data_IF_368815290511
#
_entry.id   IF_368815290511
#
_cell.length_a   1.000
_cell.length_b   1.000
_cell.length_c   1.000
_cell.angle_alpha   90.00
_cell.angle_beta   90.00
_cell.angle_gamma   90.00
#
_symmetry.space_group_name_H-M   'P 1'
#
loop_
_entity.id
_entity.type
_entity.pdbx_description
1 polymer ?
#
# COMPACT_ATOMS: atom_id res chain seq x y z
N UNK A 1 31.37 -55.62 28.83
CA UNK A 1 30.77 -54.59 29.37
C UNK A 1 29.28 -54.52 29.01
N UNK A 2 28.92 -55.61 29.99
CA UNK A 2 27.71 -54.17 31.00
C UNK A 2 26.48 -53.32 30.32
N UNK A 3 25.55 -53.78 30.60
CA UNK A 3 24.84 -54.29 30.86
C UNK A 3 23.27 -53.62 30.02
N UNK A 4 22.21 -54.42 29.53
CA UNK A 4 21.23 -55.43 29.65
C UNK A 4 20.23 -55.68 30.56
N UNK A 5 18.74 -55.27 30.26
CA UNK A 5 17.95 -56.12 31.24
C UNK A 5 16.64 -55.32 30.68
N UNK A 6 15.45 -56.73 29.51
CA UNK A 6 14.41 -57.38 29.98
C UNK A 6 13.65 -57.10 30.42
N UNK A 7 12.41 -57.71 30.60
CA UNK A 7 11.35 -58.38 29.46
C UNK A 7 9.78 -58.90 30.04
N UNK A 8 9.25 -59.00 29.42
CA UNK A 8 8.01 -59.68 29.54
C UNK A 8 6.60 -59.15 30.03
N UNK A 9 5.42 -59.50 29.81
CA UNK A 9 4.02 -59.48 30.38
C UNK A 9 3.96 -60.74 31.11
N UNK A 10 3.04 -61.19 31.70
CA UNK A 10 1.91 -62.04 31.27
C UNK A 10 0.52 -61.32 31.81
N UNK A 11 -1.10 -61.70 31.85
CA UNK A 11 -1.24 -62.96 31.21
C UNK A 11 -1.73 -63.67 32.54
N UNK A 12 -3.27 -63.53 33.29
CA UNK A 12 -3.92 -64.52 34.00
C UNK A 12 -3.79 -65.31 35.15
N UNK A 13 -4.91 -65.11 36.05
CA UNK A 13 -5.67 -66.38 36.45
C UNK A 13 -6.78 -65.64 37.79
N UNK A 14 -7.93 -65.46 37.86
CA UNK A 14 -8.91 -66.39 37.96
C UNK A 14 -8.84 -67.33 39.29
N UNK A 15 -9.81 -67.15 40.30
CA UNK A 15 -11.03 -68.31 41.00
C UNK A 15 -10.88 -67.89 42.61
N UNK A 16 -12.41 -67.87 42.68
CA UNK A 16 -12.95 -68.83 43.45
C UNK A 16 -14.21 -67.81 44.31
N UNK A 17 -15.55 -68.23 43.72
CA UNK A 17 -16.95 -69.30 44.08
C UNK A 17 -17.19 -69.38 44.97
N UNK A 18 -18.49 -68.53 45.42
CA UNK A 18 -19.05 -69.77 45.76
C UNK A 18 -20.81 -69.43 45.40
N UNK A 19 -21.60 -70.38 45.26
CA UNK A 19 -23.02 -70.63 44.76
C UNK A 19 -23.85 -69.97 45.69
N UNK A 20 -25.09 -69.32 45.83
CA UNK A 20 -25.76 -69.72 46.72
C UNK A 20 -27.51 -69.10 45.66
N UNK A 21 -28.36 -70.33 45.25
CA UNK A 21 -29.45 -70.12 44.51
C UNK A 21 -30.54 -69.20 45.26
N UNK A 22 -31.15 -67.80 44.21
CA UNK A 22 -32.24 -67.25 44.48
C UNK A 22 -32.89 -67.31 43.29
N UNK A 23 -34.12 -67.84 42.85
CA UNK A 23 -34.86 -67.67 41.70
C UNK A 23 -36.01 -65.84 41.99
N UNK A 24 -35.38 -65.00 40.98
CA UNK A 24 -36.70 -64.20 41.53
C UNK A 24 -36.70 -63.49 40.19
N UNK A 25 -38.44 -62.97 39.41
CA UNK A 25 -38.43 -62.90 38.18
C UNK A 25 -38.03 -61.46 37.81
N UNK A 26 -37.94 -61.71 36.41
CA UNK A 26 -38.07 -60.14 35.41
C UNK A 26 -38.31 -59.04 35.97
N UNK A 27 -37.71 -58.10 36.65
CA UNK A 27 -38.53 -56.50 36.41
C UNK A 27 -38.94 -55.93 35.05
N UNK A 28 -39.93 -54.98 34.77
CA UNK A 28 -39.96 -54.84 33.49
C UNK A 28 -39.11 -53.97 32.82
N UNK A 29 -38.73 -53.61 31.58
CA UNK A 29 -38.11 -52.77 31.38
C UNK A 29 -37.94 -51.08 31.43
N UNK A 30 -37.31 -51.25 31.35
CA UNK A 30 -37.22 -49.60 32.05
C UNK A 30 -37.61 -48.45 31.02
N UNK A 31 -38.94 -47.70 31.22
CA UNK A 31 -39.91 -46.89 30.66
C UNK A 31 -38.73 -45.95 29.77
N UNK A 32 -38.25 -45.11 28.38
CA UNK A 32 -38.28 -44.63 27.49
C UNK A 32 -38.19 -43.58 27.56
N UNK A 33 -37.68 -42.73 28.37
CA UNK A 33 -38.08 -41.40 28.76
C UNK A 33 -37.86 -40.66 27.40
N UNK A 34 -38.84 -39.72 27.42
CA UNK A 34 -38.22 -39.21 25.90
C UNK A 34 -37.68 -38.20 25.61
N UNK A 35 -36.39 -37.84 24.89
CA UNK A 35 -35.32 -37.36 24.73
C UNK A 35 -35.34 -35.87 25.36
N UNK A 36 -34.43 -35.14 26.43
CA UNK A 36 -34.69 -33.86 26.48
C UNK A 36 -35.23 -33.42 25.37
N UNK A 37 -36.05 -32.29 24.72
CA UNK A 37 -35.57 -31.51 23.67
C UNK A 37 -34.15 -31.26 23.44
N UNK A 38 -33.52 -31.04 22.68
CA UNK A 38 -32.59 -29.96 22.32
C UNK A 38 -31.90 -29.26 23.11
N UNK A 39 -30.98 -28.98 24.34
CA UNK A 39 -30.78 -27.40 24.74
C UNK A 39 -30.36 -26.89 23.58
N UNK A 40 -31.74 -25.39 23.22
CA UNK A 40 -31.08 -24.51 22.53
C UNK A 40 -29.50 -24.25 23.16
N UNK A 41 -28.66 -24.28 22.36
CA UNK A 41 -27.55 -23.36 22.73
C UNK A 41 -27.90 -21.93 22.68
N UNK A 42 -27.89 -21.21 23.37
CA UNK A 42 -27.69 -19.97 23.63
C UNK A 42 -27.07 -19.44 22.03
N UNK A 43 -28.16 -18.72 21.30
CA UNK A 43 -27.11 -17.99 20.00
C UNK A 43 -26.38 -16.89 20.58
N UNK A 44 -24.96 -16.87 20.45
CA UNK A 44 -24.40 -16.09 21.27
C UNK A 44 -25.04 -14.28 21.02
N UNK A 45 -25.77 -13.60 22.06
CA UNK A 45 -26.18 -12.68 22.21
C UNK A 45 -25.54 -11.33 21.56
N UNK A 46 -25.43 -11.46 19.79
CA UNK A 46 -24.63 -10.20 19.08
C UNK A 46 -25.18 -9.35 19.87
N UNK A 47 -24.33 -8.22 20.43
CA UNK A 47 -24.39 -6.62 20.59
C UNK A 47 -24.50 -6.08 19.18
N UNK A 48 -24.98 -4.85 19.21
CA UNK A 48 -24.96 -3.92 18.06
C UNK A 48 -23.49 -3.46 17.96
N UNK A 49 -22.82 -3.52 18.94
CA UNK A 49 -21.42 -2.97 19.22
C UNK A 49 -20.25 -4.14 19.04
N UNK A 50 -20.80 -5.30 19.16
CA UNK A 50 -19.53 -6.42 18.62
C UNK A 50 -19.56 -6.87 17.15
N UNK A 51 -20.98 -6.59 16.88
CA UNK A 51 -20.90 -7.15 15.16
C UNK A 51 -20.28 -5.65 14.55
N UNK A 52 -20.48 -4.53 15.31
CA UNK A 52 -19.93 -3.55 14.09
C UNK A 52 -18.53 -3.97 14.50
N UNK A 53 -17.42 -3.83 15.72
CA UNK A 53 -15.97 -4.43 15.81
C UNK A 53 -16.05 -5.48 14.89
N UNK A 54 -16.39 -6.50 14.70
CA UNK A 54 -16.17 -7.87 13.50
C UNK A 54 -16.19 -7.39 12.36
N UNK A 55 -17.37 -6.17 11.78
CA UNK A 55 -17.10 -5.62 10.67
C UNK A 55 -16.19 -4.85 10.01
N UNK A 56 -15.54 -3.75 11.41
CA UNK A 56 -14.23 -2.84 11.16
C UNK A 56 -13.10 -3.94 10.75
N UNK A 57 -13.27 -5.23 11.68
CA UNK A 57 -11.84 -5.90 11.28
C UNK A 57 -11.72 -6.73 10.08
N UNK A 58 -13.28 -6.96 9.48
CA UNK A 58 -13.13 -7.76 7.88
C UNK A 58 -13.37 -6.77 6.61
N UNK A 59 -13.70 -5.78 7.07
CA UNK A 59 -12.98 -4.49 5.95
C UNK A 59 -12.04 -3.85 5.93
N UNK A 60 -11.41 -3.69 7.46
CA UNK A 60 -10.15 -2.87 7.65
C UNK A 60 -8.90 -3.92 7.42
N UNK A 61 -8.62 -4.75 8.49
CA UNK A 61 -7.71 -5.49 8.63
C UNK A 61 -7.18 -6.64 7.70
N UNK A 62 -8.35 -6.50 6.44
CA UNK A 62 -8.50 -8.02 5.22
C UNK A 62 -7.19 -7.94 4.34
N UNK A 63 -6.66 -8.60 4.58
CA UNK A 63 -5.67 -9.18 3.36
C UNK A 63 -6.32 -9.98 2.41
N UNK A 64 -5.69 -10.08 1.10
CA UNK A 64 -6.66 -11.16 0.25
C UNK A 64 -5.82 -12.92 1.08
N UNK A 65 -6.34 -13.57 1.61
CA UNK A 65 -5.87 -14.99 1.93
C UNK A 65 -5.67 -14.79 3.49
N UNK A 66 -5.76 -14.03 4.27
CA UNK A 66 -5.97 -13.60 5.46
C UNK A 66 -6.74 -15.18 6.11
N UNK A 67 -6.00 -16.17 6.96
CA UNK A 67 -6.75 -16.74 7.04
C UNK A 67 -7.90 -16.99 8.13
N UNK A 68 -7.97 -15.73 9.00
CA UNK A 68 -8.69 -15.59 9.54
C UNK A 68 -10.13 -14.89 9.27
N UNK A 69 -10.35 -14.40 8.39
CA UNK A 69 -11.23 -13.85 7.63
C UNK A 69 -12.62 -14.37 7.21
N UNK A 70 -12.12 -15.57 6.86
CA UNK A 70 -13.46 -16.65 6.16
C UNK A 70 -14.41 -17.15 8.03
N UNK A 71 -12.74 -18.06 9.00
CA UNK A 71 -13.79 -17.91 10.12
C UNK A 71 -14.34 -16.85 11.03
N UNK A 72 -13.85 -15.80 10.92
CA UNK A 72 -14.60 -14.62 11.38
C UNK A 72 -15.65 -13.89 10.88
N UNK A 73 -16.00 -14.09 9.44
CA UNK A 73 -16.96 -14.22 8.73
C UNK A 73 -18.75 -14.84 8.70
N UNK A 74 -17.72 -16.02 8.81
CA UNK A 74 -18.49 -17.44 9.23
C UNK A 74 -19.03 -17.23 10.82
N UNK A 75 -18.48 -17.00 11.42
CA UNK A 75 -18.99 -16.26 12.87
C UNK A 75 -20.16 -15.38 13.09
N UNK A 76 -19.31 -14.28 11.97
CA UNK A 76 -20.66 -13.22 11.91
C UNK A 76 -22.04 -13.20 11.50
N UNK A 77 -21.89 -14.27 10.34
CA UNK A 77 -23.28 -14.77 9.57
C UNK A 77 -24.41 -14.78 10.55
N UNK A 78 -24.46 -15.79 11.90
CA UNK A 78 -25.85 -16.19 12.60
C UNK A 78 -26.50 -14.53 12.96
N UNK A 79 -25.50 -13.29 12.68
CA UNK A 79 -25.67 -11.78 13.42
C UNK A 79 -26.79 -11.63 12.55
N UNK A 80 -26.98 -11.61 11.01
CA UNK A 80 -28.05 -11.33 10.26
C UNK A 80 -29.14 -11.23 10.54
N UNK A 81 -29.67 -12.46 11.49
CA UNK A 81 -30.80 -12.67 12.26
C UNK A 81 -31.48 -12.17 13.31
N UNK A 82 -30.46 -11.50 13.90
CA UNK A 82 -30.31 -10.52 15.02
C UNK A 82 -31.59 -9.65 14.94
N UNK A 83 -32.62 -9.94 15.90
CA UNK A 83 -33.99 -8.99 16.20
C UNK A 83 -33.73 -7.21 16.56
N UNK A 84 -32.21 -7.51 17.07
CA UNK A 84 -32.05 -6.00 17.56
C UNK A 84 -30.78 -5.18 16.90
N UNK A 85 -30.39 -5.98 15.70
CA UNK A 85 -29.29 -4.83 14.89
C UNK A 85 -30.12 -3.49 13.97
N UNK A 86 -29.77 -2.93 14.02
CA UNK A 86 -30.18 -1.99 13.24
C UNK A 86 -30.26 -1.98 11.86
N UNK A 87 -31.19 -1.23 11.20
CA UNK A 87 -31.16 -1.96 9.37
C UNK A 87 -29.93 -1.61 8.71
N UNK A 88 -29.50 -0.44 9.08
CA UNK A 88 -27.51 0.11 8.21
C UNK A 88 -26.78 -0.79 8.77
N UNK A 89 -26.67 -1.70 10.17
CA UNK A 89 -25.77 -1.88 9.82
C UNK A 89 -26.08 -3.83 9.52
N UNK A 90 -27.16 -3.69 9.41
CA UNK A 90 -28.02 -5.10 9.04
C UNK A 90 -27.39 -5.20 7.36
N UNK A 91 -27.87 -4.13 6.49
CA UNK A 91 -27.36 -4.18 5.18
C UNK A 91 -25.29 -3.67 5.32
N UNK A 92 -24.84 -3.36 6.14
CA UNK A 92 -23.47 -3.49 6.13
C UNK A 92 -22.64 -5.18 6.19
N UNK A 93 -23.38 -5.99 6.94
CA UNK A 93 -23.42 -7.08 7.38
C UNK A 93 -24.04 -8.07 5.93
N UNK A 94 -24.75 -7.58 5.52
CA UNK A 94 -25.48 -8.46 3.74
C UNK A 94 -23.95 -8.42 2.99
N UNK A 95 -23.40 -6.70 3.07
CA UNK A 95 -22.47 -6.74 2.31
C UNK A 95 -21.30 -7.22 2.15
N UNK A 96 -20.79 -7.65 3.30
CA UNK A 96 -19.43 -8.18 3.54
C UNK A 96 -19.94 -9.68 3.71
N UNK A 97 -21.21 -10.13 3.68
CA UNK A 97 -21.30 -11.97 3.42
C UNK A 97 -20.99 -11.63 1.71
N UNK A 98 -22.06 -11.00 1.01
CA UNK A 98 -21.38 -10.95 -0.44
C UNK A 98 -20.49 -10.78 -0.62
N UNK A 99 -19.49 -9.92 -0.28
CA UNK A 99 -18.10 -10.31 -0.69
C UNK A 99 -17.34 -11.35 -0.65
N UNK A 100 -16.63 -12.06 -2.13
CA UNK A 100 -16.31 -13.38 -1.89
C UNK A 100 -14.76 -13.12 -2.13
N UNK A 101 -13.91 -12.81 -1.06
CA UNK A 101 -12.16 -12.47 -0.71
C UNK A 101 -11.53 -14.15 -1.16
N UNK A 102 -12.15 -14.90 -0.66
CA UNK A 102 -11.39 -16.26 -1.51
C UNK A 102 -10.98 -16.02 -3.28
N UNK A 103 -11.94 -15.17 -3.83
CA UNK A 103 -11.85 -15.36 -5.64
C UNK A 103 -11.00 -14.02 -5.57
N UNK A 104 -10.88 -13.36 -4.84
CA UNK A 104 -9.94 -11.84 -5.14
C UNK A 104 -8.63 -12.57 -4.67
N UNK A 105 -8.25 -13.28 -2.88
CA UNK A 105 -6.79 -13.80 -3.56
C UNK A 105 -6.62 -15.06 -4.60
N UNK A 106 -7.54 -16.13 -4.68
CA UNK A 106 -6.74 -16.61 -6.03
C UNK A 106 -6.17 -16.16 -7.31
N UNK A 107 -7.11 -14.92 -7.43
CA UNK A 107 -6.93 -14.05 -8.94
C UNK A 107 -5.74 -13.21 -8.29
N UNK A 108 -5.58 -13.04 -7.55
CA UNK A 108 -4.20 -12.14 -7.04
C UNK A 108 -3.05 -12.92 -7.00
N UNK A 109 -3.17 -14.12 -5.88
CA UNK A 109 -1.77 -15.38 -6.67
C UNK A 109 -1.69 -15.78 -8.00
N UNK A 110 -2.63 -15.67 -8.61
CA UNK A 110 -2.40 -15.95 -10.20
C UNK A 110 -1.47 -14.95 -10.30
N UNK A 111 -1.98 -13.65 -10.64
CA UNK A 111 -1.54 -12.58 -10.96
C UNK A 111 -0.25 -12.62 -10.67
N UNK A 112 0.47 -12.81 -9.75
CA UNK A 112 1.63 -12.70 -9.32
C UNK A 112 2.52 -13.96 -9.89
N UNK A 113 1.44 -15.09 -9.63
CA UNK A 113 2.23 -16.39 -10.67
C UNK A 113 2.85 -16.21 -11.96
N UNK A 114 1.81 -15.32 -12.79
CA UNK A 114 1.55 -15.75 -14.37
C UNK A 114 2.76 -13.97 -14.56
N UNK A 115 3.10 -12.93 -13.74
CA UNK A 115 4.06 -12.33 -13.59
C UNK A 115 5.44 -12.78 -13.53
N UNK A 116 5.70 -13.58 -12.42
CA UNK A 116 6.75 -14.44 -11.99
C UNK A 116 7.20 -15.48 -13.36
N UNK A 117 6.38 -15.83 -13.51
CA UNK A 117 6.30 -16.91 -14.85
C UNK A 117 7.31 -15.98 -15.95
N UNK A 118 6.34 -15.20 -16.26
CA UNK A 118 6.60 -14.19 -17.49
C UNK A 118 8.00 -13.70 -17.27
N UNK A 119 8.23 -13.00 -16.38
CA UNK A 119 9.97 -12.59 -15.85
C UNK A 119 11.23 -13.69 -16.01
N UNK A 120 10.25 -14.78 -15.78
CA UNK A 120 11.63 -15.96 -15.43
C UNK A 120 11.61 -16.51 -17.30
N UNK A 121 11.02 -16.41 -18.09
CA UNK A 121 10.58 -16.95 -19.36
C UNK A 121 11.30 -15.82 -20.16
N UNK A 122 11.29 -14.73 -19.78
CA UNK A 122 11.79 -13.52 -20.80
C UNK A 122 13.13 -13.13 -20.32
N UNK A 123 13.77 -13.87 -19.22
CA UNK A 123 15.00 -13.80 -18.70
C UNK A 123 15.63 -15.24 -19.26
N UNK A 124 15.29 -16.00 -19.39
CA UNK A 124 15.84 -17.47 -19.90
C UNK A 124 15.89 -17.46 -21.53
N UNK A 125 14.73 -16.49 -22.17
CA UNK A 125 14.27 -16.55 -23.54
C UNK A 125 14.46 -15.18 -24.44
N UNK A 126 15.19 -14.14 -24.02
CA UNK A 126 14.89 -12.74 -23.86
C UNK A 126 14.56 -12.72 -25.76
N UNK A 127 13.86 -11.62 -26.41
CA UNK A 127 13.25 -11.88 -27.90
C UNK A 127 14.74 -10.80 -28.18
N UNK A 128 14.99 -11.54 -29.48
CA UNK A 128 15.69 -11.04 -30.34
C UNK A 128 15.15 -9.66 -30.86
N UNK A 129 15.78 -8.48 -30.47
CA UNK A 129 15.61 -7.49 -30.71
C UNK A 129 16.78 -7.11 -31.76
N UNK A 130 15.53 -6.42 -33.38
CA UNK A 130 16.45 -6.02 -34.17
C UNK A 130 16.07 -4.14 -34.73
N UNK A 131 15.92 -3.76 -33.08
CA UNK A 131 16.16 -2.57 -33.46
C UNK A 131 16.87 -1.84 -32.74
N UNK A 132 17.07 -2.41 -31.11
CA UNK A 132 17.30 -1.66 -30.19
C UNK A 132 18.64 -0.66 -30.28
N UNK A 133 19.38 -1.00 -31.32
CA UNK A 133 20.30 0.09 -31.18
C UNK A 133 20.38 0.48 -33.08
N UNK A 134 19.06 0.46 -33.29
CA UNK A 134 18.76 1.62 -34.53
C UNK A 134 18.69 2.79 -34.33
N UNK A 135 19.26 4.00 -34.81
CA UNK A 135 19.57 5.23 -34.67
C UNK A 135 20.65 5.21 -33.79
N UNK A 136 21.01 4.41 -33.18
CA UNK A 136 22.42 4.80 -31.90
C UNK A 136 23.45 5.10 -32.84
N UNK A 137 24.04 6.08 -31.86
CA UNK A 137 25.04 7.14 -32.03
C UNK A 137 26.60 6.21 -31.36
N UNK A 138 27.61 5.71 -32.60
CA UNK A 138 28.52 5.56 -31.70
C UNK A 138 29.53 6.45 -31.21
N UNK A 139 29.65 6.79 -29.91
CA UNK A 139 30.60 8.12 -29.27
C UNK A 139 31.83 7.89 -29.28
N UNK A 140 32.02 6.11 -28.99
CA UNK A 140 34.11 6.03 -28.74
C UNK A 140 34.15 4.15 -28.56
N UNK A 141 35.25 4.16 -29.37
CA UNK A 141 35.66 3.06 -29.35
C UNK A 141 36.08 2.48 -27.94
N UNK A 142 35.58 1.57 -26.92
CA UNK A 142 36.54 0.94 -25.51
C UNK A 142 37.24 0.24 -25.65
N UNK A 143 37.62 -0.63 -26.66
CA UNK A 143 38.47 -2.06 -27.33
C UNK A 143 38.54 -2.27 -28.59
N UNK A 144 39.10 -3.41 -28.69
CA UNK A 144 39.10 -4.58 -30.00
C UNK A 144 37.46 -4.38 -30.62
N UNK A 145 36.58 -5.05 -29.89
CA UNK A 145 35.28 -5.11 -30.01
C UNK A 145 34.31 -4.53 -29.47
N UNK A 146 34.62 -3.42 -28.62
CA UNK A 146 33.95 -3.25 -27.83
C UNK A 146 33.37 -1.37 -28.15
N UNK A 147 32.45 -1.03 -27.91
CA UNK A 147 31.71 -0.20 -28.49
C UNK A 147 30.76 1.04 -27.23
N UNK A 148 30.78 2.19 -27.14
CA UNK A 148 30.59 2.81 -26.15
C UNK A 148 29.18 3.78 -27.53
N UNK A 149 27.80 3.67 -27.34
CA UNK A 149 26.80 3.61 -28.07
C UNK A 149 25.93 4.60 -27.33
N UNK A 150 25.48 6.19 -27.77
CA UNK A 150 24.51 6.33 -27.49
C UNK A 150 22.94 6.37 -28.13
N UNK A 151 21.83 5.91 -27.70
CA UNK A 151 20.66 5.38 -28.16
C UNK A 151 19.59 6.59 -28.47
N UNK A 152 19.17 6.51 -29.50
CA UNK A 152 18.13 7.81 -29.84
C UNK A 152 17.71 8.23 -28.75
N UNK A 153 17.04 7.61 -27.63
CA UNK A 153 16.30 8.10 -26.53
C UNK A 153 17.34 8.64 -25.25
N UNK A 154 18.54 9.17 -25.83
CA UNK A 154 19.58 10.01 -24.88
C UNK A 154 20.46 8.38 -23.80
N UNK A 155 20.28 7.13 -23.73
CA UNK A 155 20.97 6.74 -22.43
C UNK A 155 21.92 5.96 -23.58
N UNK A 156 22.87 5.43 -22.30
CA UNK A 156 24.11 4.74 -23.65
C UNK A 156 24.35 3.39 -23.29
N UNK A 157 24.28 2.61 -24.23
CA UNK A 157 24.41 0.66 -24.63
C UNK A 157 26.50 1.14 -24.81
N UNK A 158 26.38 -0.20 -24.58
CA UNK A 158 27.86 -1.21 -24.85
C UNK A 158 27.49 -1.95 -26.02
N UNK A 159 28.17 -1.97 -27.04
CA UNK A 159 28.34 -2.72 -28.10
C UNK A 159 29.30 -3.72 -28.22
N UNK A 160 28.95 -4.90 -28.21
CA UNK A 160 30.51 -5.93 -28.62
C UNK A 160 30.21 -6.01 -30.49
N UNK A 161 30.48 -6.05 -31.18
CA UNK A 161 30.58 -6.08 -32.53
C UNK A 161 32.38 -6.30 -33.17
N UNK A 162 32.33 -7.11 -33.91
CA UNK A 162 33.65 -7.16 -34.94
C UNK A 162 33.56 -6.50 -36.00
N UNK A 163 32.38 -5.80 -36.14
CA UNK A 163 32.40 -4.62 -37.44
C UNK A 163 33.46 -3.36 -36.68
N UNK A 164 34.00 -2.50 -37.56
CA UNK A 164 34.38 -1.26 -36.82
C UNK A 164 33.53 -0.01 -37.51
N UNK A 165 33.11 0.39 -36.37
CA UNK A 165 32.57 1.72 -36.45
C UNK A 165 33.50 2.93 -36.05
N UNK A 166 33.35 4.12 -36.78
CA UNK A 166 33.87 5.18 -37.01
C UNK A 166 33.26 6.13 -35.48
N UNK A 167 34.08 6.75 -34.92
CA UNK A 167 33.07 7.97 -34.19
C UNK A 167 31.92 8.79 -34.91
N UNK A 168 30.85 8.89 -34.06
CA UNK A 168 29.68 9.46 -34.50
C UNK A 168 29.02 8.76 -35.82
N UNK A 169 29.27 7.27 -36.17
CA UNK A 169 28.78 6.84 -36.81
C UNK A 169 27.22 6.41 -35.81
N UNK A 170 25.99 5.83 -36.96
CA UNK A 170 24.87 5.70 -36.55
C UNK A 170 24.64 4.05 -37.04
N UNK A 171 24.27 3.56 -35.96
CA UNK A 171 24.06 2.42 -36.23
C UNK A 171 22.55 2.03 -37.39
N UNK A 172 22.54 0.81 -38.31
CA UNK A 172 21.59 0.67 -38.58
C UNK A 172 21.70 -0.56 -39.07
N UNK A 173 20.36 -0.98 -38.95
CA UNK A 173 20.20 -2.89 -38.97
C UNK A 173 20.76 -3.96 -38.82
N UNK A 174 21.54 -3.64 -37.54
CA UNK A 174 22.39 -4.46 -36.63
C UNK A 174 21.46 -5.94 -35.78
N UNK A 175 22.06 -6.67 -35.94
CA UNK A 175 20.96 -8.09 -35.30
C UNK A 175 22.02 -8.12 -34.14
N UNK A 176 21.32 -7.87 -32.86
CA UNK A 176 21.82 -7.57 -31.50
C UNK A 176 20.93 -8.57 -30.74
N UNK A 177 21.74 -9.12 -29.78
CA UNK A 177 21.26 -10.03 -28.44
C UNK A 177 21.91 -9.06 -27.55
N UNK A 178 20.60 -9.05 -26.34
CA UNK A 178 21.30 -8.24 -25.28
C UNK A 178 22.08 -9.56 -24.01
N UNK A 179 22.57 -9.47 -23.36
CA UNK A 179 23.74 -10.28 -22.74
C UNK A 179 24.27 -9.82 -21.39
N UNK A 180 23.86 -10.15 -20.14
CA UNK A 180 24.14 -9.49 -19.06
C UNK A 180 25.92 -8.94 -19.21
N UNK A 181 25.89 -7.97 -18.53
CA UNK A 181 27.40 -7.36 -18.77
C UNK A 181 28.83 -8.30 -18.02
N UNK A 182 29.89 -9.03 -19.24
CA UNK A 182 30.67 -9.57 -18.83
C UNK A 182 31.79 -8.41 -18.01
N UNK A 183 31.91 -8.96 -16.97
CA UNK A 183 33.00 -8.11 -15.92
C UNK A 183 34.28 -6.98 -17.12
N UNK A 184 34.49 -6.12 -17.62
CA UNK A 184 35.77 -5.85 -18.40
C UNK A 184 36.96 -6.46 -17.82
N UNK A 185 37.41 -6.93 -18.95
CA UNK A 185 38.97 -8.12 -18.80
C UNK A 185 39.91 -7.39 -19.16
N UNK A 186 40.45 -6.91 -17.95
CA UNK A 186 41.55 -6.05 -18.34
C UNK A 186 42.45 -6.85 -19.18
N UNK A 187 42.47 -7.95 -19.03
CA UNK A 187 43.47 -9.05 -20.00
C UNK A 187 43.41 -9.01 -21.18
N UNK A 188 42.26 -8.42 -21.80
CA UNK A 188 41.77 -8.56 -23.27
C UNK A 188 42.00 -6.86 -23.81
N UNK A 189 42.42 -6.03 -22.94
CA UNK A 189 42.83 -4.65 -23.40
C UNK A 189 41.48 -4.19 -23.03
N UNK A 190 40.26 -4.38 -22.28
CA UNK A 190 39.10 -3.19 -22.03
C UNK A 190 39.70 -2.67 -20.74
N UNK A 191 39.29 -1.37 -21.49
CA UNK A 191 39.47 -0.46 -20.39
C UNK A 191 38.33 0.67 -19.92
N UNK A 192 37.61 0.15 -18.84
CA UNK A 192 36.63 1.26 -18.38
C UNK A 192 36.11 1.29 -16.66
N UNK A 193 36.29 2.37 -16.26
CA UNK A 193 36.13 2.65 -14.47
C UNK A 193 35.31 3.91 -14.43
N UNK A 194 34.24 4.30 -15.17
CA UNK A 194 33.07 5.34 -15.22
C UNK A 194 31.58 4.98 -15.57
N UNK A 195 31.39 3.88 -14.99
CA UNK A 195 29.73 3.71 -15.66
C UNK A 195 29.21 3.73 -13.90
N UNK A 196 28.83 4.87 -12.92
CA UNK A 196 28.23 4.58 -12.07
C UNK A 196 26.71 3.78 -12.35
N UNK A 197 26.31 3.54 -12.97
CA UNK A 197 24.91 2.74 -14.05
C UNK A 197 25.43 1.72 -14.85
N UNK A 198 25.07 0.67 -14.54
CA UNK A 198 24.95 -0.52 -15.52
C UNK A 198 24.99 -0.52 -16.63
N UNK A 199 25.40 0.05 -17.80
CA UNK A 199 24.93 0.06 -19.24
C UNK A 199 24.14 -1.33 -19.84
N UNK A 200 23.48 -1.75 -20.15
CA UNK A 200 22.85 -2.23 -21.56
C UNK A 200 23.97 -2.82 -21.78
N UNK A 201 24.28 -4.18 -22.19
CA UNK A 201 25.59 -4.75 -23.12
C UNK A 201 24.60 -5.53 -24.39
N UNK A 202 24.95 -5.25 -25.33
CA UNK A 202 23.84 -5.74 -26.89
C UNK A 202 25.62 -6.61 -27.78
N UNK A 203 25.53 -7.84 -28.07
CA UNK A 203 26.25 -8.45 -28.93
C UNK A 203 26.15 -8.39 -30.30
N UNK A 204 26.56 -8.58 -31.21
CA UNK A 204 26.21 -8.37 -32.81
C UNK A 204 26.24 -10.08 -33.05
N UNK A 205 24.84 -10.33 -33.78
CA UNK A 205 24.72 -12.06 -34.00
C UNK A 205 24.31 -11.77 -35.60
N UNK A 206 24.74 -13.05 -36.23
CA UNK A 206 24.14 -13.22 -37.72
C UNK A 206 22.77 -12.75 -37.57
N UNK A 207 22.44 -12.78 -39.19
CA UNK A 207 20.95 -13.00 -39.57
C UNK A 207 20.38 -13.90 -39.36
N UNK A 208 21.15 -15.38 -39.45
CA UNK A 208 21.00 -16.73 -39.91
C UNK A 208 20.59 -16.95 -38.43
N UNK A 209 21.83 -16.87 -37.14
CA UNK A 209 21.75 -16.81 -35.99
C UNK A 209 20.73 -16.18 -35.50
N UNK A 210 20.20 -14.93 -35.82
CA UNK A 210 18.93 -14.78 -35.07
C UNK A 210 17.84 -15.48 -35.46
N UNK A 211 17.66 -15.86 -36.84
CA UNK A 211 16.68 -16.62 -37.30
C UNK A 211 16.61 -17.92 -36.47
N UNK A 212 17.56 -18.45 -36.33
CA UNK A 212 17.74 -19.70 -35.28
C UNK A 212 16.84 -19.50 -34.08
N UNK A 213 17.74 -18.56 -33.35
CA UNK A 213 17.43 -18.08 -32.20
C UNK A 213 16.23 -17.61 -31.74
N UNK A 214 15.20 -17.10 -33.10
CA UNK A 214 13.73 -16.52 -33.37
C UNK A 214 12.99 -18.39 -33.36
N UNK A 215 13.47 -19.16 -34.15
CA UNK A 215 12.54 -20.19 -34.37
C UNK A 215 12.77 -21.09 -32.92
N UNK A 216 13.99 -21.29 -32.26
CA UNK A 216 14.10 -21.86 -31.68
C UNK A 216 13.94 -21.79 -30.20
N UNK A 217 13.07 -19.89 -29.90
CA UNK A 217 12.54 -19.66 -28.71
C UNK A 217 11.17 -19.49 -29.38
N UNK A 218 10.65 -19.59 -30.54
CA UNK A 218 9.44 -19.04 -30.58
C UNK A 218 8.23 -20.11 -29.65
N UNK A 219 8.12 -20.92 -29.23
CA UNK A 219 7.53 -21.80 -28.19
C UNK A 219 7.25 -20.89 -26.94
N UNK A 220 8.69 -20.61 -26.67
CA UNK A 220 8.79 -19.66 -25.18
C UNK A 220 8.40 -18.17 -25.61
N UNK A 221 8.45 -17.84 -26.35
CA UNK A 221 7.99 -16.14 -26.59
C UNK A 221 6.69 -16.04 -26.74
N UNK A 222 5.75 -17.49 -27.53
CA UNK A 222 4.52 -17.48 -27.48
C UNK A 222 3.81 -17.96 -26.18
N UNK A 223 4.25 -18.57 -25.39
CA UNK A 223 3.91 -19.06 -23.96
C UNK A 223 4.29 -17.68 -23.41
N UNK A 224 5.24 -16.55 -23.44
CA UNK A 224 5.50 -15.50 -22.61
C UNK A 224 3.90 -14.38 -23.36
N UNK A 225 4.04 -14.72 -24.55
CA UNK A 225 2.70 -13.36 -24.72
C UNK A 225 1.32 -14.11 -24.27
N UNK A 226 1.61 -15.57 -23.83
CA UNK A 226 -0.10 -15.83 -23.12
C UNK A 226 -0.34 -15.77 -21.72
N UNK A 227 1.35 -15.90 -21.51
CA UNK A 227 1.38 -15.11 -19.73
C UNK A 227 0.99 -13.70 -19.53
N UNK A 228 1.53 -13.20 -20.53
CA UNK A 228 1.49 -11.19 -20.42
C UNK A 228 -0.29 -11.58 -20.34
N UNK A 229 -0.84 -11.35 -21.60
CA UNK A 229 -2.12 -11.08 -21.85
C UNK A 229 -3.03 -11.86 -20.48
N UNK A 230 -2.70 -13.23 -19.78
CA UNK A 230 -3.27 -13.77 -19.01
C UNK A 230 -3.41 -12.76 -17.52
N UNK A 231 -1.78 -12.13 -17.25
CA UNK A 231 -1.39 -11.34 -15.94
C UNK A 231 -2.24 -10.04 -16.06
N UNK A 232 -2.63 -9.40 -17.27
CA UNK A 232 -3.26 -8.04 -18.04
C UNK A 232 -4.61 -8.19 -17.13
N UNK A 233 -4.61 -9.61 -17.88
CA UNK A 233 -6.23 -10.02 -17.14
C UNK A 233 -6.81 -9.93 -15.97
N UNK A 234 -6.01 -10.56 -15.20
CA UNK A 234 -6.20 -10.88 -13.92
C UNK A 234 -6.03 -9.77 -13.50
N UNK A 235 -5.01 -8.69 -13.75
CA UNK A 235 -4.56 -7.20 -13.37
C UNK A 235 -5.96 -6.45 -12.79
N UNK A 236 -6.40 -6.36 -14.35
CA UNK A 236 -8.08 -5.64 -14.45
C UNK A 236 -8.83 -6.05 -13.39
N UNK A 237 -9.07 -7.66 -13.11
CA UNK A 237 -10.12 -8.14 -12.33
C UNK A 237 -9.60 -7.73 -10.79
N UNK A 238 -8.06 -7.88 -10.07
CA UNK A 238 -7.61 -7.67 -8.96
C UNK A 238 -7.91 -6.29 -8.91
N UNK A 239 -8.17 -5.35 -9.88
CA UNK A 239 -7.92 -3.80 -9.63
C UNK A 239 -9.87 -3.57 -9.46
N UNK A 240 -10.40 -4.39 -10.30
CA UNK A 240 -12.19 -4.25 -9.58
C UNK A 240 -12.17 -4.57 -8.29
N UNK A 241 -11.68 -5.74 -7.68
CA UNK A 241 -12.19 -6.67 -6.47
C UNK A 241 -11.64 -5.94 -5.70
N UNK A 242 -10.05 -4.95 -5.65
CA UNK A 242 -9.75 -3.97 -4.52
C UNK A 242 -10.81 -2.61 -4.85
N UNK A 243 -10.81 -2.33 -5.84
CA UNK A 243 -12.27 -0.91 -5.57
C UNK A 243 -13.57 -1.40 -4.99
N UNK A 244 -13.96 -2.51 -4.91
CA UNK A 244 -15.03 -2.80 -4.63
C UNK A 244 -15.31 -2.99 -2.86
N UNK A 245 -13.94 -3.71 -2.38
CA UNK A 245 -13.49 -3.40 -1.17
C UNK A 245 -13.71 -2.34 -0.69
N UNK A 246 -12.62 -1.52 -1.19
CA UNK A 246 -12.84 0.34 -0.60
C UNK A 246 -13.99 0.84 -0.86
N UNK A 247 -14.69 0.56 -1.46
CA UNK A 247 -16.23 0.73 -1.83
C UNK A 247 -17.03 0.68 -0.09
N UNK A 248 -16.81 -0.68 -0.11
CA UNK A 248 -17.37 -1.81 1.17
C UNK A 248 -16.93 -1.54 2.42
N UNK A 249 -15.70 -0.80 2.54
CA UNK A 249 -15.00 -0.38 3.90
C UNK A 249 -15.52 0.79 4.21
N UNK A 250 -15.46 1.90 3.14
CA UNK A 250 -15.85 2.98 3.27
C UNK A 250 -17.60 3.11 3.62
N UNK A 251 -18.44 2.47 3.16
CA UNK A 251 -19.48 2.01 3.18
C UNK A 251 -20.04 1.87 4.52
N UNK A 252 -19.13 0.93 5.11
CA UNK A 252 -19.15 -0.25 6.40
C UNK A 252 -18.77 0.81 7.40
N UNK A 253 -17.64 1.96 7.00
CA UNK A 253 -17.26 2.69 7.95
C UNK A 253 -17.99 3.96 8.49
N UNK A 254 -18.77 3.98 7.47
CA UNK A 254 -19.82 5.37 7.70
C UNK A 254 -21.07 4.80 8.32
N UNK A 255 -21.20 3.38 8.56
CA UNK A 255 -22.30 3.48 9.23
C UNK A 255 -21.52 2.91 10.89
N UNK A 256 -20.43 2.48 11.22
CA UNK A 256 -20.09 1.87 12.24
C UNK A 256 -19.30 3.13 13.18
N UNK A 257 -18.57 4.14 12.24
CA UNK A 257 -17.95 5.01 13.11
C UNK A 257 -18.63 5.98 13.98
N UNK A 258 -19.90 6.93 13.27
CA UNK A 258 -21.08 7.09 14.14
C UNK A 258 -21.43 6.93 15.14
N UNK A 259 -21.73 5.02 15.44
CA UNK A 259 -22.50 4.66 15.95
C UNK A 259 -21.55 4.50 17.29
N UNK A 260 -20.14 4.15 17.13
CA UNK A 260 -19.15 3.54 17.65
C UNK A 260 -18.41 4.78 18.55
N UNK A 261 -18.70 6.18 17.87
CA UNK A 261 -18.05 7.44 18.61
C UNK A 261 -18.78 8.00 19.52
N UNK A 262 -20.02 7.88 18.91
CA UNK A 262 -21.02 8.65 18.97
C UNK A 262 -21.18 10.18 18.42
N UNK A 263 -20.38 10.50 17.29
CA UNK A 263 -20.34 11.44 16.80
C UNK A 263 -21.81 12.30 16.45
N UNK A 264 -22.13 13.06 16.67
CA UNK A 264 -23.04 14.23 15.78
C UNK A 264 -22.86 14.51 14.38
N UNK A 265 -23.58 15.26 13.72
CA UNK A 265 -23.06 15.36 12.32
C UNK A 265 -22.02 16.50 12.45
N UNK A 266 -20.62 16.68 11.98
CA UNK A 266 -19.58 17.59 12.25
C UNK A 266 -19.89 18.72 10.76
N UNK A 267 -19.23 19.69 10.99
CA UNK A 267 -19.42 20.81 10.02
C UNK A 267 -18.81 20.83 8.75
N UNK A 268 -19.20 20.83 7.92
CA UNK A 268 -18.20 21.58 6.75
C UNK A 268 -17.47 22.22 7.06
N UNK A 269 -16.08 21.98 6.51
CA UNK A 269 -14.98 22.47 7.24
C UNK A 269 -15.07 24.28 6.75
N UNK A 270 -15.61 24.42 5.56
CA UNK A 270 -16.27 25.98 5.44
C UNK A 270 -16.63 26.52 6.49
N UNK A 271 -17.50 25.75 7.70
CA UNK A 271 -18.09 26.45 8.39
C UNK A 271 -16.95 27.42 9.30
N UNK A 272 -15.77 26.27 9.71
CA UNK A 272 -14.51 26.53 10.54
C UNK A 272 -13.83 27.37 9.80
N UNK A 273 -13.84 28.15 8.00
CA UNK A 273 -12.97 28.38 7.93
C UNK A 273 -13.50 29.98 7.15
N UNK A 274 -13.54 31.24 7.85
CA UNK A 274 -13.83 32.44 7.47
C UNK A 274 -13.53 32.83 6.22
N UNK A 275 -12.35 32.76 5.50
CA UNK A 275 -12.04 33.07 4.57
C UNK A 275 -10.21 32.77 3.97
N UNK A 276 -10.22 32.63 2.94
CA UNK A 276 -8.84 32.10 2.46
C UNK A 276 -7.59 33.41 1.63
N UNK A 277 -7.12 33.83 2.24
CA UNK A 277 -5.96 34.59 2.10
C UNK A 277 -5.20 33.95 0.74
N UNK A 278 -5.18 34.94 -0.45
CA UNK A 278 -4.63 34.16 -1.48
C UNK A 278 -2.93 35.44 -1.61
N UNK A 279 -1.62 34.20 -1.89
CA UNK A 279 -0.23 35.38 -1.42
C UNK A 279 0.20 34.66 -2.75
N UNK A 280 0.56 35.47 -3.88
CA UNK A 280 1.00 35.40 -5.12
C UNK A 280 1.83 36.13 -5.45
N UNK A 281 3.23 36.12 -6.21
CA UNK A 281 4.46 36.72 -6.90
C UNK A 281 4.58 36.54 -7.89
N UNK A 282 4.86 36.66 -9.60
CA UNK A 282 4.80 36.34 -10.44
C UNK A 282 6.04 37.22 -11.09
N UNK A 283 7.37 37.13 -11.40
CA UNK A 283 8.82 37.23 -11.51
C UNK A 283 8.68 37.00 -12.74
N UNK A 284 8.59 35.93 -13.60
CA UNK A 284 8.14 35.91 -14.43
C UNK A 284 6.71 35.36 -15.31
N UNK A 285 6.63 34.68 -16.60
CA UNK A 285 5.89 33.47 -16.86
C UNK A 285 6.32 32.48 -16.43
N UNK A 286 7.35 31.97 -15.97
CA UNK A 286 7.87 30.61 -15.78
C UNK A 286 8.95 30.68 -13.97
N UNK A 287 8.45 31.70 -13.25
CA UNK A 287 8.78 31.73 -12.25
C UNK A 287 7.89 32.81 -11.50
N UNK A 288 7.60 32.11 -10.71
CA UNK A 288 6.31 32.74 -9.44
C UNK A 288 5.71 31.74 -8.43
N UNK A 289 5.73 31.96 -7.10
CA UNK A 289 4.44 31.65 -6.02
C UNK A 289 3.41 31.95 -5.88
N UNK A 290 2.08 31.16 -5.41
CA UNK A 290 0.85 30.85 -5.23
C UNK A 290 1.29 30.06 -4.28
N UNK A 291 0.40 30.94 -3.36
CA UNK A 291 -0.18 30.44 -1.72
C UNK A 291 -1.43 30.44 -1.15
N UNK A 292 -2.55 29.69 -0.89
CA UNK A 292 -3.35 29.57 -0.56
C UNK A 292 -3.87 29.10 1.92
N UNK A 293 -3.78 30.58 2.39
CA UNK A 293 -3.94 30.46 3.30
C UNK A 293 -5.24 30.75 3.98
N UNK A 294 -5.19 29.07 5.08
CA UNK A 294 -6.67 29.19 5.69
C UNK A 294 -6.90 30.36 6.40
N UNK A 295 -8.11 31.40 7.12
CA UNK A 295 -8.02 31.90 8.01
C UNK A 295 -9.17 30.93 8.79
N UNK A 296 -9.14 31.15 10.03
CA UNK A 296 -10.09 30.73 11.02
C UNK A 296 -11.08 31.88 11.80
N UNK A 297 -10.09 32.51 12.27
CA UNK A 297 -10.17 33.93 12.93
C UNK A 297 -9.95 33.47 14.69
N UNK A 298 -9.27 31.91 14.68
CA UNK A 298 -8.84 31.78 16.04
C UNK A 298 -7.20 32.10 15.70
N UNK A 299 -6.52 32.88 16.97
CA UNK A 299 -5.35 33.54 16.83
C UNK A 299 -4.29 32.39 16.82
N UNK A 300 -4.28 31.72 17.49
CA UNK A 300 -3.18 30.26 17.64
C UNK A 300 -3.21 29.27 16.02
N UNK A 301 -4.57 29.39 15.85
CA UNK A 301 -4.64 28.71 14.63
C UNK A 301 -4.42 28.97 13.35
N UNK A 302 -4.16 30.25 13.42
CA UNK A 302 -3.97 31.09 12.14
C UNK A 302 -2.86 31.42 12.63
N UNK A 303 -2.22 31.77 13.46
CA UNK A 303 -0.68 32.32 13.53
C UNK A 303 0.32 30.95 13.20
N UNK A 304 0.12 30.50 13.37
CA UNK A 304 0.70 28.52 13.01
C UNK A 304 0.12 28.12 11.47
N UNK A 305 -0.59 28.20 11.11
CA UNK A 305 -0.72 28.28 9.68
C UNK A 305 0.00 29.46 8.99
N UNK A 306 0.13 30.82 9.18
CA UNK A 306 0.36 31.56 8.45
C UNK A 306 2.22 31.43 8.50
N UNK A 307 2.66 31.22 10.18
CA UNK A 307 4.07 30.64 9.94
C UNK A 307 4.88 29.54 9.35
N UNK A 308 4.12 28.31 8.46
CA UNK A 308 4.25 27.85 8.11
C UNK A 308 4.54 28.29 6.60
N UNK A 309 3.92 29.04 6.02
CA UNK A 309 3.23 28.94 4.33
C UNK A 309 4.47 30.36 4.60
N UNK A 310 5.02 31.06 5.84
CA UNK A 310 5.92 32.37 5.58
C UNK A 310 7.24 31.67 5.86
N UNK A 311 7.24 30.75 6.34
CA UNK A 311 9.25 29.59 6.55
C UNK A 311 8.66 29.42 5.16
N UNK A 312 8.27 28.77 3.98
CA UNK A 312 7.99 27.92 2.92
C UNK A 312 8.20 29.11 1.97
N UNK A 313 7.61 30.44 2.18
CA UNK A 313 7.92 31.58 1.63
C UNK A 313 9.67 32.19 1.38
N UNK A 314 9.77 32.31 2.58
CA UNK A 314 11.73 32.45 2.82
C UNK A 314 12.28 31.70 2.01
N UNK A 315 11.94 30.32 2.51
CA UNK A 315 12.71 28.93 1.61
C UNK A 315 12.85 29.09 -0.12
N UNK A 316 11.71 29.58 -0.42
CA UNK A 316 11.67 30.01 -2.30
C UNK A 316 12.35 31.06 -2.59
N UNK A 317 11.69 32.10 -1.63
CA UNK A 317 12.76 33.43 -2.32
C UNK A 317 14.07 33.27 -1.40
N UNK A 318 14.53 32.11 -0.59
CA UNK A 318 16.39 32.28 -0.52
C UNK A 318 16.68 31.43 -2.04
N UNK A 319 16.35 30.66 -2.46
CA UNK A 319 16.20 29.87 -3.64
C UNK A 319 16.80 30.52 -4.84
N UNK A 320 15.38 31.24 -4.83
CA UNK A 320 15.34 32.54 -6.07
C UNK A 320 16.94 33.36 -5.99
N UNK A 321 16.97 33.31 -5.15
CA UNK A 321 17.96 34.79 -4.79
C UNK A 321 19.40 33.91 -4.98
N UNK A 322 19.83 32.55 -4.99
CA UNK A 322 20.62 31.64 -5.22
C UNK A 322 20.59 31.20 -6.59
N UNK A 323 19.91 30.51 -7.47
CA UNK A 323 19.85 30.43 -8.90
C UNK A 323 19.74 31.41 -10.00
N UNK A 324 19.27 32.79 -9.14
CA UNK A 324 19.51 33.62 -10.21
C UNK A 324 17.79 34.33 -10.73
N UNK A 325 17.24 35.22 -10.26
CA UNK A 325 16.02 35.76 -11.17
C UNK A 325 16.51 36.64 -12.20
N UNK A 326 15.62 35.90 -13.61
CA UNK A 326 15.27 36.80 -14.67
C UNK A 326 16.92 37.49 -15.65
N UNK A 327 17.68 36.06 -15.17
CA UNK A 327 19.13 36.09 -16.09
C UNK A 327 18.92 34.63 -16.77
N UNK A 328 18.45 34.74 -17.96
CA UNK A 328 19.15 33.85 -19.15
C UNK A 328 18.73 32.48 -18.85
N UNK A 329 17.64 31.72 -19.64
CA UNK A 329 17.34 30.32 -19.67
C UNK A 329 17.62 29.48 -18.63
N UNK A 330 16.50 30.40 -17.42
CA UNK A 330 16.51 29.62 -16.31
C UNK A 330 15.13 28.92 -16.17
N UNK A 331 15.57 27.60 -16.03
CA UNK A 331 14.57 26.55 -15.92
C UNK A 331 13.82 27.04 -14.85
N UNK A 332 12.47 26.63 -14.76
CA UNK A 332 11.15 26.81 -14.70
C UNK A 332 11.55 26.63 -12.67
N UNK A 333 11.24 27.60 -12.46
CA UNK A 333 10.85 28.00 -10.72
C UNK A 333 9.66 28.37 -9.95
N UNK A 334 8.30 27.11 -10.19
CA UNK A 334 7.42 27.55 -10.09
C UNK A 334 6.95 27.17 -8.55
N UNK A 335 6.58 27.50 -7.58
CA UNK A 335 6.18 27.37 -6.25
C UNK A 335 4.56 27.44 -5.96
N UNK A 336 3.63 26.15 -5.84
CA UNK A 336 2.31 26.46 -5.49
C UNK A 336 2.16 25.67 -4.36
N UNK A 337 1.61 26.22 -3.35
CA UNK A 337 0.72 25.41 -1.92
C UNK A 337 -0.20 25.73 -2.05
N UNK A 338 -1.37 24.58 -2.22
CA UNK A 338 -2.65 24.64 -1.54
C UNK A 338 -3.02 23.79 -0.57
N UNK A 339 -4.38 23.97 -0.07
CA UNK A 339 -4.91 23.10 0.78
C UNK A 339 -6.22 22.25 0.99
N UNK A 340 -6.10 21.60 1.48
CA UNK A 340 -7.46 20.51 1.56
C UNK A 340 -7.94 21.01 3.22
N UNK A 341 -9.44 21.14 3.56
CA UNK A 341 -10.20 20.98 4.99
C UNK A 341 -10.36 19.84 5.34
N UNK A 342 -10.41 19.08 7.14
CA UNK A 342 -11.55 18.35 6.93
C UNK A 342 -11.32 18.39 8.47
N UNK A 343 -12.84 18.16 9.02
CA UNK A 343 -13.08 17.82 10.44
C UNK A 343 -13.49 16.80 11.03
N UNK A 344 -13.16 16.31 11.88
CA UNK A 344 -13.71 15.16 12.93
C UNK A 344 -14.90 15.80 14.06
N UNK A 345 -14.81 16.54 14.32
CA UNK A 345 -16.15 17.08 15.53
C UNK A 345 -16.05 18.60 14.69
N UNK A 346 -16.88 19.61 15.55
CA UNK A 346 -17.10 20.55 15.47
C UNK A 346 -15.64 21.24 16.05
N UNK A 347 -15.33 20.90 17.05
CA UNK A 347 -13.95 21.37 17.50
C UNK A 347 -12.71 21.05 16.81
N UNK A 348 -12.85 19.90 15.96
CA UNK A 348 -11.62 18.95 15.58
C UNK A 348 -11.57 19.51 14.13
N UNK A 349 -10.80 20.52 13.81
CA UNK A 349 -10.24 21.02 12.03
C UNK A 349 -8.70 20.86 11.93
N UNK A 350 -8.85 19.96 10.74
CA UNK A 350 -7.49 19.49 10.39
C UNK A 350 -7.11 19.96 8.94
N UNK A 351 -5.76 20.41 8.19
CA UNK A 351 -5.62 20.67 7.34
C UNK A 351 -4.59 20.19 6.53
N UNK A 352 -4.29 20.01 5.27
CA UNK A 352 -3.68 18.76 4.80
C UNK A 352 -2.95 20.26 3.33
N UNK A 353 -1.65 19.85 3.70
CA UNK A 353 -1.00 21.17 2.24
C UNK A 353 -0.28 20.41 1.80
N UNK A 354 -0.71 20.89 0.45
CA UNK A 354 0.14 20.00 -0.83
C UNK A 354 0.73 21.26 -0.97
N UNK A 355 2.29 21.10 -1.68
CA UNK A 355 3.26 22.11 -2.60
C UNK A 355 3.71 21.49 -3.39
N UNK A 356 3.30 22.45 -4.52
CA UNK A 356 4.38 21.71 -5.84
C UNK A 356 5.29 22.44 -5.76
N UNK A 357 6.70 21.84 -6.10
CA UNK A 357 7.92 22.64 -6.27
C UNK A 357 8.27 22.28 -7.75
N UNK A 358 8.48 22.85 -8.60
CA UNK A 358 9.22 22.75 -9.83
C UNK A 358 10.56 23.57 -9.82
N UNK A 359 11.73 23.13 -9.82
CA UNK A 359 13.29 23.87 -10.00
C UNK A 359 13.72 23.50 -11.22
N UNK A 360 13.17 23.23 -12.55
CA UNK A 360 13.58 22.53 -13.44
C UNK A 360 14.39 21.41 -13.51
N UNK A 361 13.77 20.22 -13.02
CA UNK A 361 14.72 19.29 -12.64
C UNK A 361 13.73 18.49 -13.79
N UNK A 362 14.16 16.70 -13.68
CA UNK A 362 12.75 16.11 -14.53
C UNK A 362 11.61 16.02 -14.97
N UNK A 363 10.85 16.44 -13.08
CA UNK A 363 9.92 16.95 -12.72
C UNK A 363 9.48 17.62 -11.69
N UNK A 364 8.70 17.95 -11.47
CA UNK A 364 8.05 18.97 -9.68
C UNK A 364 8.19 18.21 -8.79
N UNK A 365 8.86 18.85 -7.72
CA UNK A 365 8.40 17.53 -6.56
C UNK A 365 7.22 18.08 -6.21
N UNK A 366 6.35 17.30 -5.46
CA UNK A 366 5.45 17.23 -4.48
C UNK A 366 5.80 17.08 -2.94
N UNK A 367 5.62 18.27 -1.97
CA UNK A 367 5.46 18.14 -0.49
C UNK A 367 4.09 18.42 -0.10
N UNK A 368 4.48 17.17 1.24
CA UNK A 368 2.94 17.66 2.49
C UNK A 368 3.03 17.80 3.52
N UNK A 369 2.38 18.35 4.39
CA UNK A 369 2.15 18.86 5.66
C UNK A 369 0.91 18.85 6.46
N UNK A 370 1.01 18.63 7.19
CA UNK A 370 -0.49 18.89 7.83
C UNK A 370 -0.84 19.48 9.28
N UNK A 371 -1.92 19.62 9.84
CA UNK A 371 -1.96 20.46 10.90
C UNK A 371 -3.44 19.79 11.78
N UNK A 372 -3.33 19.35 12.68
CA UNK A 372 -4.80 19.23 13.41
C UNK A 372 -5.63 19.48 14.84
N UNK A 373 -5.78 20.69 14.55
CA UNK A 373 -6.29 21.64 15.85
C UNK A 373 -7.46 21.40 16.56
N UNK A 374 -7.39 20.95 17.88
CA UNK A 374 -8.07 21.08 18.82
C UNK A 374 -8.94 22.76 19.30
N UNK A 375 -10.22 23.34 18.77
CA UNK A 375 -10.23 24.46 18.64
C UNK A 375 -10.92 25.15 20.16
N UNK A 376 -11.11 23.81 20.92
CA UNK A 376 -11.73 24.57 22.36
C UNK A 376 -10.58 25.39 23.00
N UNK A 377 -9.47 25.08 22.65
CA UNK A 377 -7.95 25.91 23.25
C UNK A 377 -7.14 26.26 22.11
N UNK A 378 -7.40 26.02 20.53
CA UNK A 378 -6.70 26.38 19.72
C UNK A 378 -5.30 25.65 19.79
N UNK A 379 -5.27 24.59 20.54
CA UNK A 379 -4.07 24.02 20.41
C UNK A 379 -3.74 22.99 19.04
N UNK A 380 -2.72 22.94 18.83
CA UNK A 380 -2.59 21.77 17.23
C UNK A 380 -1.73 20.49 18.22
N UNK A 381 -2.56 19.52 17.89
CA UNK A 381 -2.61 17.88 18.20
C UNK A 381 -1.65 17.32 17.08
N UNK A 382 -0.37 17.14 18.04
CA UNK A 382 0.62 15.53 16.92
C UNK A 382 0.12 14.74 17.24
N UNK A 383 0.52 13.23 16.82
CA UNK A 383 -0.05 11.98 16.42
C UNK A 383 0.43 11.66 17.60
N UNK A 384 1.71 11.98 18.86
CA UNK A 384 1.57 11.53 20.05
C UNK A 384 0.69 12.07 21.12
N UNK A 385 -0.21 12.92 20.72
CA UNK A 385 -1.15 13.43 21.27
C UNK A 385 -2.80 12.79 20.66
N UNK A 386 -2.60 11.79 19.95
CA UNK A 386 -3.90 10.91 19.80
C UNK A 386 -3.77 9.84 20.50
N UNK A 387 -2.93 9.80 20.84
CA UNK A 387 -2.98 8.23 21.67
C UNK A 387 -1.89 7.88 23.19
N UNK A 388 -3.03 7.45 24.49
CA UNK A 388 -2.14 6.98 25.37
C UNK A 388 -0.71 6.44 25.12
N UNK A 389 -1.02 5.43 24.05
CA UNK A 389 0.37 4.40 24.22
C UNK A 389 0.94 5.01 22.21
N UNK A 390 1.78 5.39 22.20
CA UNK A 390 1.75 5.94 20.89
C UNK A 390 3.01 5.05 20.15
N UNK A 391 3.99 3.92 20.59
CA UNK A 391 4.12 2.96 20.23
C UNK A 391 3.28 1.48 19.89
N UNK A 392 2.15 1.32 20.75
CA UNK A 392 1.10 -0.05 20.52
C UNK A 392 0.92 0.38 19.06
N UNK A 393 -0.04 2.40 19.02
CA UNK A 393 -0.46 2.70 18.24
C UNK A 393 0.29 2.78 16.79
N UNK A 394 1.71 3.21 16.64
CA UNK A 394 2.23 2.76 15.80
C UNK A 394 2.53 1.50 14.64
N UNK A 395 2.35 0.55 15.97
CA UNK A 395 2.62 -1.05 15.55
C UNK A 395 0.91 -1.14 14.89
N UNK A 396 0.35 -1.25 15.44
CA UNK A 396 -1.27 -0.98 14.66
C UNK A 396 -1.16 -0.69 13.40
N UNK A 397 -0.50 0.77 13.30
CA UNK A 397 -0.71 1.55 12.03
C UNK A 397 0.16 1.09 11.20
N UNK A 398 1.21 0.63 11.39
CA UNK A 398 1.89 -0.28 10.13
C UNK A 398 1.09 -1.30 9.85
N UNK A 399 1.17 -2.20 10.75
CA UNK A 399 0.51 -3.25 10.11
C UNK A 399 -0.61 -3.17 8.82
N UNK A 400 -1.83 -2.39 9.65
CA UNK A 400 -2.81 -1.46 8.69
C UNK A 400 -2.27 -1.43 7.43
N UNK A 401 -1.14 -0.22 7.07
CA UNK A 401 -0.34 0.12 6.43
C UNK A 401 0.06 -1.22 5.34
N UNK A 402 0.84 -1.51 5.87
CA UNK A 402 1.48 -3.11 5.41
C UNK A 402 0.34 -3.54 4.55
N UNK A 403 -1.13 -4.20 5.08
CA UNK A 403 -1.98 -4.88 4.54
C UNK A 403 -3.01 -3.91 3.33
N UNK A 404 -3.02 -3.13 3.66
CA UNK A 404 -3.58 -2.01 2.66
C UNK A 404 -2.59 -1.69 1.63
N UNK A 405 -1.22 -1.36 2.11
CA UNK A 405 -0.58 -0.62 0.86
C UNK A 405 0.62 -1.83 0.05
N UNK A 406 0.15 -2.84 0.36
CA UNK A 406 0.71 -4.53 -0.60
C UNK A 406 -0.39 -4.53 -1.54
N UNK A 407 -1.42 -4.78 -1.14
CA UNK A 407 -2.91 -4.64 -2.03
C UNK A 407 -2.70 -3.41 -3.35
N UNK A 408 -2.76 -2.27 -2.79
CA UNK A 408 -2.94 -1.28 -3.55
C UNK A 408 -1.53 -0.50 -4.54
N UNK A 409 -0.70 -1.26 -4.15
CA UNK A 409 0.91 -0.89 -4.83
C UNK A 409 1.07 -2.30 -5.40
N UNK A 410 0.50 -3.66 -5.63
CA UNK A 410 1.02 -4.69 -5.73
C UNK A 410 2.75 -5.24 -5.93
N UNK A 411 3.08 -5.33 -4.65
CA UNK A 411 3.90 -5.69 -3.95
C UNK A 411 5.31 -4.30 -4.44
N UNK A 412 4.63 -3.54 -4.90
CA UNK A 412 5.98 -2.43 -5.66
C UNK A 412 5.64 -1.49 -4.63
N UNK A 413 6.29 -1.93 -3.39
CA UNK A 413 6.74 -1.02 -2.09
C UNK A 413 7.42 -0.94 -1.47
N UNK A 414 7.65 0.14 -0.49
CA UNK A 414 9.13 0.83 0.61
C UNK A 414 8.59 0.15 1.68
N UNK A 415 8.93 -0.79 2.28
CA UNK A 415 8.48 -0.87 3.72
C UNK A 415 8.61 -0.52 4.83
N UNK A 416 10.29 0.32 5.16
CA UNK A 416 10.48 1.11 5.40
C UNK A 416 10.10 2.68 5.85
N UNK A 417 9.03 2.64 4.33
CA UNK A 417 8.37 3.87 4.26
C UNK A 417 6.90 4.03 5.56
N UNK A 418 6.54 2.73 6.21
CA UNK A 418 5.37 2.69 7.05
C UNK A 418 5.85 1.76 8.40
N UNK A 419 7.17 1.70 8.48
CA UNK A 419 7.73 0.79 9.39
C UNK A 419 7.03 1.65 10.58
N UNK A 420 7.09 1.03 11.56
CA UNK A 420 6.50 1.84 13.08
C UNK A 420 7.24 2.84 13.92
N UNK A 421 7.40 4.05 13.50
CA UNK A 421 7.77 5.16 13.67
C UNK A 421 7.13 6.88 12.93
N UNK A 422 7.24 7.57 14.22
CA UNK A 422 6.32 8.14 14.58
C UNK A 422 7.07 8.95 12.78
N UNK A 423 8.08 8.84 12.29
CA UNK A 423 8.57 10.00 11.16
C UNK A 423 7.88 9.48 10.54
N UNK A 424 7.37 8.38 10.28
CA UNK A 424 6.55 7.21 8.68
C UNK A 424 5.35 8.35 8.55
N UNK A 425 4.69 8.40 9.87
CA UNK A 425 3.44 9.02 10.30
C UNK A 425 3.11 10.39 10.15
N UNK A 426 3.87 11.25 9.74
CA UNK A 426 3.84 12.80 10.45
C UNK A 426 2.29 13.51 9.18
N UNK A 427 2.22 13.27 8.22
CA UNK A 427 1.19 13.69 7.08
C UNK A 427 -0.13 13.43 7.91
N UNK A 428 -1.03 13.60 8.29
CA UNK A 428 -2.23 12.89 8.90
C UNK A 428 -3.58 14.15 9.29
N UNK A 429 -4.44 13.73 8.51
CA UNK A 429 -5.58 14.24 9.16
C UNK A 429 -6.81 13.56 9.51
N UNK A 430 -7.62 14.58 10.77
CA UNK A 430 -8.46 14.13 11.30
C UNK A 430 -9.94 14.12 10.15
N UNK A 431 -10.74 13.09 9.72
CA UNK A 431 -11.54 13.35 8.70
C UNK A 431 -13.10 12.54 8.82
N UNK A 432 -13.53 13.00 9.94
CA UNK A 432 -15.07 12.53 10.30
C UNK A 432 -14.41 11.21 11.67
N UNK A 433 -14.67 10.16 11.52
CA UNK A 433 -14.88 8.81 12.18
C UNK A 433 -12.91 8.71 11.79
N UNK A 434 -12.61 8.84 11.08
CA UNK A 434 -10.70 8.34 10.33
C UNK A 434 -9.95 9.19 10.68
N UNK A 435 -8.84 8.61 10.89
CA UNK A 435 -7.28 9.82 10.57
C UNK A 435 -6.83 9.02 9.09
N UNK A 436 -6.30 9.52 8.46
CA UNK A 436 -6.02 9.56 7.32
C UNK A 436 -4.68 10.37 7.15
N UNK A 437 -3.88 9.32 6.68
CA UNK A 437 -2.12 9.54 6.67
C UNK A 437 -2.65 10.08 4.86
N UNK A 438 -0.90 10.67 4.67
CA UNK A 438 -0.42 10.84 3.56
C UNK A 438 0.83 10.93 3.30
N UNK A 439 1.37 9.70 2.33
CA UNK A 439 2.73 9.16 2.07
C UNK A 439 2.96 9.81 1.11
N UNK A 440 3.69 10.62 1.08
CA UNK A 440 4.50 11.47 -0.23
C UNK A 440 5.07 10.20 -0.88
N UNK A 441 5.18 10.68 -2.62
CA UNK A 441 6.00 10.01 -3.39
C UNK A 441 7.80 9.40 -2.49
N UNK A 442 7.90 8.54 -3.29
CA UNK A 442 9.29 7.71 -2.67
C UNK A 442 9.46 7.50 -1.23
N UNK A 443 8.64 7.76 -0.34
CA UNK A 443 7.87 6.93 0.81
C UNK A 443 7.74 5.63 0.90
N UNK A 444 6.90 5.59 0.16
CA UNK A 444 6.38 3.82 0.59
C UNK A 444 6.09 3.35 -0.85
N UNK A 445 6.10 3.88 -1.75
CA UNK A 445 6.39 3.95 -3.38
C UNK A 445 7.19 4.88 -4.17
N UNK A 446 6.98 4.16 -5.54
CA UNK A 446 7.93 5.31 -6.71
C UNK A 446 7.07 6.54 -7.10
N UNK A 447 8.10 7.96 -7.63
CA UNK A 447 7.32 8.84 -7.72
C UNK A 447 6.44 8.54 -9.14
N UNK A 448 6.35 7.49 -9.47
CA UNK A 448 5.09 7.46 -10.74
C UNK A 448 3.82 6.85 -10.00
N UNK A 449 4.26 6.20 -8.99
CA UNK A 449 2.68 6.10 -8.17
C UNK A 449 2.10 7.31 -7.49
N UNK A 450 2.35 7.95 -7.16
CA UNK A 450 2.57 9.20 -6.69
C UNK A 450 2.07 9.43 -5.30
N UNK A 451 1.62 10.26 -4.55
CA UNK A 451 1.41 10.20 -2.95
C UNK A 451 0.28 8.89 -2.81
N UNK A 452 0.45 8.16 -1.71
CA UNK A 452 -0.02 6.87 -1.18
C UNK A 452 -1.22 7.17 0.23
N UNK A 453 -2.82 7.01 0.28
CA UNK A 453 -3.26 7.28 1.30
C UNK A 453 -3.34 6.15 1.95
N UNK A 454 -3.69 6.26 3.31
CA UNK A 454 -3.85 5.10 4.39
C UNK A 454 -5.31 6.04 5.36
N UNK A 455 -6.50 5.65 4.85
CA UNK A 455 -7.85 5.55 5.98
C UNK A 455 -7.70 4.72 7.02
N UNK A 456 -7.66 5.10 8.06
CA UNK A 456 -7.96 3.91 9.47
C UNK A 456 -8.87 4.58 9.96
N UNK A 457 -10.08 4.05 10.58
CA UNK A 457 -11.18 4.16 11.30
C UNK A 457 -10.17 4.14 13.14
N UNK A 458 -10.57 5.88 13.66
CA UNK A 458 -10.18 5.57 15.17
C UNK A 458 -10.57 4.73 15.78
N UNK A 459 -12.03 4.20 15.49
CA UNK A 459 -12.83 3.09 16.42
C UNK A 459 -11.99 1.92 15.82
N UNK A 460 -11.08 1.12 15.22
CA UNK A 460 -10.44 0.15 14.85
C UNK A 460 -10.40 -0.74 16.02
N UNK A 461 -11.10 -2.03 16.58
CA UNK A 461 -11.05 -2.41 18.00
C UNK A 461 -9.55 -2.40 18.39
N UNK A 462 -8.13 -2.09 17.44
CA UNK A 462 -6.94 -2.43 17.83
C UNK A 462 -6.47 -0.92 17.74
N UNK A 463 -7.42 -0.29 17.76
CA UNK A 463 -6.72 1.29 17.95
C UNK A 463 -7.36 1.97 18.63
N UNK A 464 -8.78 1.80 18.53
CA UNK A 464 -9.80 2.21 20.08
C UNK A 464 -9.31 2.87 21.23
N UNK A 465 -9.06 1.51 21.82
CA UNK A 465 -8.31 1.12 23.29
C UNK A 465 -7.16 2.26 23.38
N UNK A 466 -6.10 2.42 22.39
CA UNK A 466 -5.28 3.53 22.48
C UNK A 466 -5.70 4.94 22.51
N UNK A 467 -6.92 5.24 21.88
CA UNK A 467 -6.62 6.86 21.44
C UNK A 467 -6.83 7.72 23.05
N UNK A 468 -6.07 8.72 23.30
CA UNK A 468 -6.30 9.83 24.43
C UNK A 468 -7.49 10.15 24.60
N UNK A 469 -7.99 10.21 25.80
CA UNK A 469 -9.00 11.01 26.78
C UNK A 469 -9.67 12.60 26.34
N UNK A 470 -8.16 12.74 25.68
CA UNK A 470 -8.23 14.36 25.17
C UNK A 470 -8.84 14.61 23.49
N UNK A 471 -8.34 13.27 22.97
CA UNK A 471 -8.70 13.27 21.55
C UNK A 471 -10.29 12.34 21.59
N UNK A 472 -10.79 11.57 22.46
CA UNK A 472 -12.54 10.92 22.95
C UNK A 472 -13.28 11.84 23.26
N UNK A 473 -12.73 13.32 24.05
CA UNK A 473 -13.49 14.46 24.49
C UNK A 473 -14.06 15.13 23.34
N UNK A 474 -12.64 15.62 22.62
CA UNK A 474 -12.65 16.41 21.41
C UNK A 474 -13.73 15.70 20.24
N UNK A 475 -13.89 14.28 19.85
CA UNK A 475 -14.25 13.66 19.03
C UNK A 475 -16.34 13.94 19.48
N UNK A 476 -16.31 13.34 21.01
CA UNK A 476 -17.67 13.68 21.56
C UNK A 476 -18.50 15.22 21.42
N UNK A 477 -17.74 15.84 21.50
CA UNK A 477 -18.00 17.57 21.56
C UNK A 477 -18.94 17.79 20.44
N UNK A 478 -20.58 17.91 20.18
CA UNK A 478 -21.21 18.07 19.20
C UNK A 478 -22.17 16.94 19.54
N UNK A 479 -22.15 16.54 20.55
CA UNK A 479 -23.70 15.96 21.19
C UNK A 479 -24.51 16.78 21.70
#
# INVERSE_FOLDING_TARGET
MRTLVRLAAPVFCLAALLAACGLERPAPAPAVLPAAPPVERPVPAFSTEAVANELNILVNDTVPGDPEYDPRRTALAPAANAANLPDDLRRCLAAVLAFDPPRLQERWERHQQAQQNAATLYAANPPVDTAALNGGRVLRRLGPALFLVRLPGGDTALLQSGRKFKKNARIKQLYVLEREHAKPDAAKGDLVDELEEQPRTFVEISRQEARELEQRRAPALAELRRLESEGAELERGVTADLARLDILARDVNAVIGPMLLAQGPHPAPTGLIRSVTRMAKNFSRDQYYRYALPVTGLPKVDAELKGFLDERKAEVLSLLKSTGVGRGRVRANADRIAFTAHTASPVLLSFRFEEMRDTGGAHPNTIFASFVFDLRDQSRLRLADLFTDEAAALSVLSDLAQRRLTLALDGLLFAEGFAPKAENFTVFVLDGADIVFTFPPYQVASYAQGPQNLRVPLFHPRLSPLLSPRLKAALAAGR
#
